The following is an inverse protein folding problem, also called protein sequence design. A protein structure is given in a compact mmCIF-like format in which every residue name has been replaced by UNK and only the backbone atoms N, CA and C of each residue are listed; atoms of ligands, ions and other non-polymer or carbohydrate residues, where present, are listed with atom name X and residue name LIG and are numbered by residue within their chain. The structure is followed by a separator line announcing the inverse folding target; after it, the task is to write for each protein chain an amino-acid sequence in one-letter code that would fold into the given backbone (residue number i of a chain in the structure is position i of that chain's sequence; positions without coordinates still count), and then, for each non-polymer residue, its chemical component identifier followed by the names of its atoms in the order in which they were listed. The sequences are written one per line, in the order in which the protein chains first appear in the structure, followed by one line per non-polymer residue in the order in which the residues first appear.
data_IF_602637813049
#
_entry.id   IF_602637813049
#
_cell.length_a   1.000
_cell.length_b   1.000
_cell.length_c   1.000
_cell.angle_alpha   90.00
_cell.angle_beta   90.00
_cell.angle_gamma   90.00
#
_symmetry.space_group_name_H-M   'P 1'
#
loop_
_entity.id
_entity.type
_entity.pdbx_description
1 polymer ?
#
# COMPACT_ATOMS: atom_id res chain seq x y z
N UNK A 1 -0.36 21.79 17.52
CA UNK A 1 -0.87 21.98 18.42
C UNK A 1 -0.45 20.96 19.43
N UNK A 2 0.42 21.92 21.05
CA UNK A 2 0.64 21.04 21.51
C UNK A 2 -0.81 20.93 22.69
N UNK A 3 -1.05 19.59 22.79
CA UNK A 3 -1.87 18.70 23.15
C UNK A 3 -1.80 19.06 24.77
N UNK A 4 -2.18 20.02 25.21
CA UNK A 4 -2.07 20.89 26.36
C UNK A 4 -2.36 19.68 27.60
N UNK A 5 -1.16 19.42 28.66
CA UNK A 5 -1.34 18.51 29.93
C UNK A 5 -1.98 17.25 29.45
N UNK A 6 -1.44 16.31 28.30
CA UNK A 6 -1.41 14.42 28.12
C UNK A 6 0.08 14.70 27.33
N UNK A 7 0.66 13.96 28.69
CA UNK A 7 2.46 13.81 28.88
C UNK A 7 2.28 12.38 27.65
N UNK A 8 2.52 13.01 26.27
CA UNK A 8 2.56 11.57 25.62
C UNK A 8 4.08 11.08 25.66
N UNK A 9 5.13 11.06 26.50
CA UNK A 9 6.49 10.38 26.71
C UNK A 9 6.02 8.97 27.19
N UNK A 10 5.26 8.98 28.23
CA UNK A 10 5.03 7.95 28.67
C UNK A 10 4.27 6.74 28.18
N UNK A 11 4.36 6.46 26.50
CA UNK A 11 3.67 5.69 25.22
C UNK A 11 5.07 5.48 24.39
N UNK A 12 6.29 6.18 24.76
CA UNK A 12 7.66 5.76 23.61
C UNK A 12 7.59 4.95 23.75
N UNK A 13 8.03 4.09 24.98
CA UNK A 13 8.41 2.72 24.56
C UNK A 13 7.59 1.82 24.13
N UNK A 14 5.97 1.90 23.98
CA UNK A 14 4.77 0.67 23.30
C UNK A 14 5.11 0.88 22.20
N UNK A 15 5.30 2.57 21.59
CA UNK A 15 5.26 2.88 20.10
C UNK A 15 6.63 2.21 19.59
N UNK A 16 7.68 2.20 20.37
CA UNK A 16 9.26 1.73 19.67
C UNK A 16 8.55 -0.11 19.80
N UNK A 17 8.18 -0.24 20.49
CA UNK A 17 8.38 -2.10 20.29
C UNK A 17 6.72 -2.45 19.44
N UNK A 18 6.27 -1.76 18.91
CA UNK A 18 5.24 -2.11 18.02
C UNK A 18 5.51 -1.77 16.62
N UNK A 19 6.60 -0.58 16.41
CA UNK A 19 6.64 -0.20 15.23
C UNK A 19 7.35 -1.32 14.26
N UNK A 20 8.13 -2.59 14.89
CA UNK A 20 8.96 -3.34 14.07
C UNK A 20 8.19 -4.65 13.89
N UNK A 21 6.70 -4.80 14.19
CA UNK A 21 5.84 -5.02 13.92
C UNK A 21 4.58 -4.57 12.89
N UNK A 22 5.20 -3.77 12.67
CA UNK A 22 3.43 -2.78 11.92
C UNK A 22 4.37 -2.47 10.69
N UNK A 23 5.61 -2.79 10.26
CA UNK A 23 5.93 -2.90 8.78
C UNK A 23 6.39 -4.27 8.54
N UNK A 24 5.94 -4.76 7.31
CA UNK A 24 6.11 -6.07 6.48
C UNK A 24 7.05 -6.82 6.34
N UNK A 25 7.80 -7.58 6.90
CA UNK A 25 8.98 -7.83 6.51
C UNK A 25 9.41 -7.92 5.16
N UNK A 26 8.42 -8.07 4.24
CA UNK A 26 8.41 -7.68 2.68
C UNK A 26 9.00 -6.48 2.29
N UNK A 27 8.37 -5.16 3.33
CA UNK A 27 8.89 -3.92 2.73
C UNK A 27 10.21 -3.47 3.32
N UNK A 28 10.51 -4.41 4.05
CA UNK A 28 11.83 -3.48 4.80
C UNK A 28 11.67 -2.36 5.84
N UNK A 29 11.12 -1.17 5.39
CA UNK A 29 11.09 -0.40 5.55
C UNK A 29 9.52 0.45 5.73
N UNK A 30 9.97 1.65 6.23
CA UNK A 30 8.30 1.87 6.10
C UNK A 30 7.68 2.55 4.68
N UNK A 31 6.37 2.15 4.19
CA UNK A 31 6.26 2.08 2.74
C UNK A 31 5.55 3.87 2.37
N UNK A 32 6.02 4.46 1.44
CA UNK A 32 5.96 5.92 0.83
C UNK A 32 3.95 5.64 0.30
N UNK A 33 3.56 4.30 -0.13
CA UNK A 33 2.70 3.93 -0.46
C UNK A 33 1.15 3.15 0.55
N UNK A 34 1.86 3.09 1.69
CA UNK A 34 0.85 2.14 2.51
C UNK A 34 -0.40 1.72 2.26
N UNK A 35 -0.19 0.41 2.22
CA UNK A 35 -1.77 -0.65 2.38
C UNK A 35 -1.53 -1.30 3.44
N UNK A 36 -2.64 -1.47 4.29
CA UNK A 36 -2.94 -1.99 5.35
C UNK A 36 -3.21 -3.96 4.77
N UNK A 37 -2.12 -4.64 5.28
CA UNK A 37 -1.84 -6.31 4.68
C UNK A 37 -3.16 -6.98 5.78
N UNK A 38 -4.04 -7.48 4.34
CA UNK A 38 -5.10 -8.70 4.87
C UNK A 38 -4.51 -10.21 5.24
N UNK A 39 -3.82 -10.10 6.48
CA UNK A 39 -3.57 -11.93 6.60
C UNK A 39 -4.82 -12.49 7.00
N UNK A 40 -4.87 -13.78 6.34
CA UNK A 40 -5.54 -14.92 7.16
C UNK A 40 -5.89 -15.02 8.93
N UNK A 41 -4.91 -14.92 9.45
CA UNK A 41 -4.42 -15.61 10.63
C UNK A 41 -3.11 -14.25 11.05
N UNK A 42 -2.95 -13.39 11.04
CA UNK A 42 -1.63 -12.57 11.17
C UNK A 42 -2.18 -11.20 11.94
N UNK A 43 -1.70 -10.48 12.73
CA UNK A 43 -1.21 -8.93 13.50
C UNK A 43 -1.16 -8.12 12.08
N UNK A 44 -1.88 -6.87 12.42
CA UNK A 44 -2.20 -6.17 11.28
C UNK A 44 -0.68 -5.43 10.65
N UNK A 45 -0.47 -5.39 9.27
CA UNK A 45 0.51 -5.12 9.01
C UNK A 45 0.79 -4.04 7.91
N UNK A 46 1.24 -3.32 7.51
CA UNK A 46 1.77 -2.28 6.33
C UNK A 46 2.72 -2.83 5.75
N UNK A 47 2.50 -2.62 4.03
CA UNK A 47 3.53 -2.95 3.02
C UNK A 47 3.16 -2.09 1.92
N UNK A 48 4.07 -2.04 0.58
CA UNK A 48 3.84 -1.15 0.21
C UNK A 48 3.16 -1.51 -1.17
N UNK A 49 2.34 -0.71 -1.77
CA UNK A 49 1.40 -1.23 -2.52
C UNK A 49 1.98 -1.33 -3.95
N UNK A 50 3.72 -1.13 -4.41
CA UNK A 50 4.12 -1.27 -5.47
C UNK A 50 4.81 -3.14 -4.89
N UNK A 51 5.17 -3.45 -3.82
CA UNK A 51 5.74 -4.20 -3.30
C UNK A 51 4.33 -5.82 -3.28
N UNK A 52 3.12 -5.39 -2.84
CA UNK A 52 2.17 -6.24 -3.07
C UNK A 52 1.91 -6.48 -4.69
N UNK A 53 1.77 -5.57 -5.38
CA UNK A 53 1.74 -5.68 -7.20
C UNK A 53 3.04 -6.15 -7.99
N UNK A 54 4.07 -6.21 -7.26
CA UNK A 54 5.31 -7.24 -7.68
C UNK A 54 4.99 -8.36 -7.60
N UNK A 55 4.58 -8.77 -6.14
CA UNK A 55 4.59 -10.47 -5.58
C UNK A 55 3.18 -10.85 -6.33
N UNK A 56 2.18 -9.89 -6.71
CA UNK A 56 0.64 -10.24 -7.69
C UNK A 56 1.73 -10.92 -9.23
N UNK A 57 1.94 -9.96 -9.51
CA UNK A 57 2.65 -10.14 -10.80
C UNK A 57 3.46 -11.64 -11.32
N UNK A 58 4.04 -11.28 -10.13
CA UNK A 58 5.49 -13.18 -9.82
C UNK A 58 4.08 -14.08 -9.57
N UNK A 59 3.11 -14.42 -9.37
CA UNK A 59 2.24 -15.30 -8.85
C UNK A 59 1.25 -15.47 -10.05
N UNK A 60 0.92 -14.28 -10.32
CA UNK A 60 -0.21 -14.23 -11.42
C UNK A 60 0.68 -14.88 -13.17
N UNK A 61 1.70 -14.41 -13.20
CA UNK A 61 2.43 -15.19 -14.49
C UNK A 61 2.78 -16.79 -13.79
N UNK A 62 2.54 -17.44 -13.29
CA UNK A 62 2.68 -18.89 -12.75
C UNK A 62 1.60 -19.27 -12.87
N UNK A 63 0.66 -18.72 -12.66
CA UNK A 63 -1.34 -18.84 -12.70
C UNK A 63 -1.05 -18.98 -14.49
N UNK A 64 -0.83 -17.89 -15.27
CA UNK A 64 -0.75 -18.28 -17.04
C UNK A 64 -0.09 -19.00 -17.56
N UNK A 65 1.32 -19.78 -16.51
CA UNK A 65 1.98 -20.33 -17.13
C UNK A 65 0.98 -21.87 -16.98
N UNK A 66 0.12 -22.16 -16.24
CA UNK A 66 -0.09 -23.01 -16.15
C UNK A 66 -1.59 -23.37 -16.84
N UNK A 67 -2.01 -21.79 -17.12
CA UNK A 67 -3.25 -21.94 -17.55
C UNK A 67 -3.08 -22.64 -19.49
N UNK A 68 -1.50 -22.33 -19.78
CA UNK A 68 -1.32 -22.08 -21.01
C UNK A 68 -0.71 -23.96 -21.15
N UNK A 69 -0.43 -24.29 -20.33
CA UNK A 69 0.29 -25.98 -20.57
C UNK A 69 -1.02 -26.44 -20.62
N UNK A 70 -1.90 -26.34 -19.58
CA UNK A 70 -3.05 -26.99 -19.66
C UNK A 70 -3.95 -27.38 -21.06
N UNK A 71 -3.54 -26.15 -21.84
CA UNK A 71 -3.83 -25.98 -23.65
C UNK A 71 -2.94 -25.91 -24.06
N UNK A 72 -1.84 -26.26 -24.22
CA UNK A 72 -0.75 -26.77 -24.96
C UNK A 72 -0.55 -28.10 -25.21
N UNK A 73 -1.45 -28.99 -26.50
CA UNK A 73 -0.93 -30.19 -26.66
C UNK A 73 0.89 -30.38 -26.81
N UNK A 74 1.18 -29.84 -27.77
CA UNK A 74 2.89 -30.16 -28.28
C UNK A 74 3.95 -30.05 -26.95
N UNK A 75 3.46 -29.67 -26.16
CA UNK A 75 4.30 -29.53 -24.62
C UNK A 75 5.66 -28.86 -24.70
N UNK A 76 5.42 -27.61 -25.80
CA UNK A 76 7.13 -27.02 -26.18
C UNK A 76 6.60 -25.25 -26.54
N UNK A 77 5.81 -25.16 -26.48
CA UNK A 77 5.31 -23.56 -26.46
C UNK A 77 5.32 -22.56 -25.31
N UNK A 78 5.51 -23.07 -24.56
CA UNK A 78 5.90 -22.29 -23.24
C UNK A 78 7.50 -22.08 -23.39
N UNK A 79 8.12 -23.04 -23.54
CA UNK A 79 9.95 -22.77 -23.55
C UNK A 79 10.15 -21.93 -24.81
N UNK A 80 9.27 -22.64 -25.91
CA UNK A 80 9.83 -21.46 -27.24
C UNK A 80 9.19 -19.86 -27.27
N UNK A 81 8.71 -19.36 -26.23
CA UNK A 81 8.08 -18.07 -25.46
C UNK A 81 9.48 -17.40 -25.20
N UNK A 82 10.44 -18.49 -24.37
CA UNK A 82 11.51 -17.97 -23.28
C UNK A 82 12.70 -18.09 -24.15
N UNK A 83 13.05 -16.98 -24.50
CA UNK A 83 14.55 -16.97 -24.96
C UNK A 83 15.65 -17.62 -24.15
N UNK A 84 16.31 -18.49 -24.28
CA UNK A 84 17.53 -19.05 -23.54
C UNK A 84 18.88 -18.37 -24.75
N UNK A 85 19.90 -18.76 -24.01
CA UNK A 85 20.89 -18.13 -24.96
C UNK A 85 21.09 -19.00 -26.33
N UNK A 86 20.36 -19.51 -27.07
CA UNK A 86 20.54 -20.94 -28.36
C UNK A 86 21.22 -20.49 -28.62
N UNK A 87 22.12 -21.31 -29.80
CA UNK A 87 23.08 -21.64 -30.61
C UNK A 87 22.40 -21.20 -31.92
N UNK A 88 22.81 -20.54 -33.16
CA UNK A 88 22.58 -20.20 -34.38
C UNK A 88 21.69 -21.32 -34.76
N UNK A 89 22.31 -22.84 -34.43
CA UNK A 89 21.08 -23.44 -35.09
C UNK A 89 19.85 -24.22 -34.23
N UNK A 90 20.20 -23.77 -32.93
CA UNK A 90 19.11 -23.64 -32.32
C UNK A 90 17.77 -22.94 -32.38
N UNK A 91 17.98 -21.61 -32.80
CA UNK A 91 17.38 -20.55 -32.91
C UNK A 91 16.60 -20.86 -34.45
N UNK A 92 17.29 -21.70 -35.82
CA UNK A 92 16.81 -22.30 -36.65
C UNK A 92 15.52 -23.44 -36.29
N UNK A 93 15.89 -24.12 -35.32
CA UNK A 93 15.42 -25.52 -35.17
C UNK A 93 14.25 -24.68 -34.27
N UNK A 94 14.10 -23.70 -33.46
CA UNK A 94 12.87 -22.96 -32.52
C UNK A 94 12.20 -22.01 -33.87
N UNK A 95 12.53 -21.50 -34.60
CA UNK A 95 11.62 -20.98 -35.64
C UNK A 95 10.62 -21.74 -36.62
N UNK A 96 11.39 -23.45 -37.05
CA UNK A 96 11.14 -24.16 -37.80
C UNK A 96 9.48 -24.96 -36.71
N UNK A 97 9.78 -25.17 -35.76
CA UNK A 97 8.66 -25.90 -34.44
C UNK A 97 8.06 -24.62 -34.22
N UNK A 98 7.87 -23.18 -34.17
CA UNK A 98 6.82 -22.13 -34.51
C UNK A 98 5.96 -22.20 -35.26
N UNK A 99 6.47 -22.47 -36.22
CA UNK A 99 6.30 -22.11 -37.76
C UNK A 99 5.26 -23.77 -37.96
N UNK A 100 5.52 -24.80 -37.39
CA UNK A 100 4.98 -26.23 -37.55
C UNK A 100 3.61 -26.04 -36.49
N UNK A 101 3.93 -25.50 -35.06
CA UNK A 101 3.05 -25.47 -34.54
C UNK A 101 1.74 -23.89 -34.80
N UNK A 102 2.52 -23.17 -35.75
CA UNK A 102 1.39 -22.45 -35.86
C UNK A 102 0.38 -22.66 -37.26
N UNK A 103 0.94 -23.85 -38.13
CA UNK A 103 -0.10 -24.22 -39.38
C UNK A 103 -0.65 -25.48 -38.77
N UNK A 104 0.04 -26.72 -37.48
CA UNK A 104 -0.60 -27.55 -37.32
C UNK A 104 -0.76 -27.89 -35.86
N UNK A 105 -1.92 -28.19 -35.35
CA UNK A 105 -2.04 -28.94 -34.06
C UNK A 105 -1.44 -30.01 -33.53
N UNK A 106 0.06 -30.51 -33.05
CA UNK A 106 0.84 -31.02 -32.71
C UNK A 106 0.37 -31.63 -31.43
N UNK A 107 0.36 -32.89 -31.53
CA UNK A 107 0.68 -33.41 -29.97
C UNK A 107 1.82 -33.28 -29.90
N UNK A 108 2.49 -33.68 -28.32
CA UNK A 108 3.59 -34.34 -28.28
C UNK A 108 3.90 -35.06 -28.68
N UNK A 109 3.34 -36.26 -28.87
CA UNK A 109 3.88 -37.31 -29.65
C UNK A 109 3.99 -37.36 -31.09
N UNK A 110 2.94 -36.42 -31.48
CA UNK A 110 2.72 -35.93 -33.24
C UNK A 110 4.03 -35.08 -33.37
N UNK A 111 4.56 -34.33 -33.17
CA UNK A 111 5.51 -33.12 -33.50
C UNK A 111 7.17 -34.34 -32.80
N UNK A 112 7.38 -34.74 -32.05
CA UNK A 112 8.01 -35.66 -31.84
C UNK A 112 8.65 -36.67 -33.07
N UNK A 113 7.59 -37.35 -33.17
CA UNK A 113 7.66 -38.28 -34.06
C UNK A 113 7.88 -37.65 -35.54
N UNK A 114 7.60 -36.75 -36.04
CA UNK A 114 7.94 -35.81 -36.79
C UNK A 114 9.02 -34.79 -37.04
N UNK A 115 9.95 -34.72 -35.99
CA UNK A 115 11.03 -33.80 -35.26
C UNK A 115 11.99 -35.34 -35.83
N UNK A 116 11.73 -36.25 -34.82
CA UNK A 116 12.67 -37.67 -35.31
C UNK A 116 12.42 -37.88 -37.26
N UNK A 117 11.79 -38.47 -37.78
CA UNK A 117 11.49 -38.50 -38.88
C UNK A 117 12.41 -37.24 -40.06
N UNK A 118 11.99 -36.02 -40.07
CA UNK A 118 12.49 -34.82 -40.40
C UNK A 118 13.97 -35.12 -40.08
N UNK A 119 14.58 -35.40 -39.16
CA UNK A 119 15.75 -35.37 -38.84
C UNK A 119 16.87 -37.23 -39.48
N UNK A 120 16.05 -37.70 -39.49
CA UNK A 120 16.41 -39.23 -40.19
C UNK A 120 16.15 -38.54 -41.77
N UNK A 121 15.62 -38.53 -41.92
CA UNK A 121 15.73 -37.67 -43.71
C UNK A 121 16.52 -37.17 -43.45
N UNK A 122 17.05 -35.93 -42.82
CA UNK A 122 18.13 -35.15 -42.79
C UNK A 122 19.43 -35.66 -42.88
N UNK A 123 19.99 -36.87 -41.91
CA UNK A 123 21.06 -36.96 -41.85
C UNK A 123 21.00 -38.23 -42.90
N UNK A 124 20.51 -39.05 -43.20
CA UNK A 124 20.23 -40.14 -44.09
C UNK A 124 20.81 -38.96 -45.59
N UNK A 125 20.13 -38.22 -46.23
CA UNK A 125 20.72 -37.38 -47.30
C UNK A 125 22.33 -36.56 -47.17
N UNK A 126 22.72 -36.35 -45.26
CA UNK A 126 24.14 -35.67 -45.30
C UNK A 126 25.19 -36.67 -45.63
N UNK A 127 24.70 -38.42 -45.79
CA UNK A 127 25.68 -39.47 -46.06
C UNK A 127 25.48 -39.68 -47.15
N UNK A 128 24.28 -39.54 -47.76
CA UNK A 128 24.13 -40.19 -49.15
C UNK A 128 23.24 -38.99 -49.97
N UNK A 129 23.48 -37.96 -50.95
CA UNK A 129 22.62 -36.95 -51.44
C UNK A 129 21.71 -37.56 -52.62
N UNK A 130 21.88 -39.07 -52.67
CA UNK A 130 20.99 -39.99 -53.48
C UNK A 130 20.10 -40.14 -53.24
N UNK A 131 19.87 -39.93 -51.74
CA UNK A 131 18.37 -40.39 -50.70
C UNK A 131 17.16 -39.97 -51.25
N UNK A 132 17.58 -38.63 -51.36
CA UNK A 132 15.81 -37.84 -51.67
C UNK A 132 15.34 -38.22 -53.14
N UNK A 133 16.21 -39.14 -53.53
CA UNK A 133 15.83 -39.11 -55.11
C UNK A 133 15.94 -40.74 -55.46
N UNK A 134 15.64 -41.65 -54.05
CA UNK A 134 15.28 -43.11 -54.25
C UNK A 134 14.16 -43.39 -54.41
N UNK A 135 14.15 -44.11 -55.46
CA UNK A 135 12.38 -44.47 -55.52
C UNK A 135 11.95 -45.71 -55.00
N UNK A 136 12.87 -46.06 -53.94
CA UNK A 136 12.41 -47.70 -53.45
C UNK A 136 11.96 -47.29 -52.11
N UNK A 137 12.11 -45.85 -51.48
CA UNK A 137 11.78 -46.00 -50.41
C UNK A 137 9.83 -46.14 -49.68
N UNK A 138 9.63 -46.72 -48.45
CA UNK A 138 9.02 -46.83 -48.45
C UNK A 138 7.93 -45.41 -48.43
N UNK A 139 6.87 -45.90 -48.99
CA UNK A 139 5.61 -44.80 -49.77
C UNK A 139 5.33 -43.33 -48.61
N UNK A 140 5.08 -44.28 -47.27
CA UNK A 140 4.58 -43.02 -46.28
C UNK A 140 5.88 -41.62 -46.05
N UNK A 141 7.60 -42.39 -46.30
CA UNK A 141 8.49 -41.72 -46.39
C UNK A 141 8.35 -40.63 -47.62
N UNK A 142 8.34 -41.46 -48.72
CA UNK A 142 8.02 -40.82 -50.04
C UNK A 142 7.01 -39.14 -49.59
N UNK A 143 5.88 -39.74 -49.47
CA UNK A 143 4.64 -39.19 -49.24
C UNK A 143 5.54 -37.61 -47.87
N UNK A 144 5.97 -38.20 -47.05
CA UNK A 144 6.89 -37.11 -46.08
C UNK A 144 7.95 -36.53 -46.75
N UNK A 145 8.33 -36.45 -47.24
CA UNK A 145 9.42 -36.09 -48.06
C UNK A 145 9.00 -35.16 -49.29
N UNK A 146 8.19 -35.48 -49.65
CA UNK A 146 7.24 -34.95 -51.03
C UNK A 146 6.52 -33.30 -50.21
N UNK A 147 5.63 -34.04 -49.34
CA UNK A 147 4.84 -33.02 -48.02
C UNK A 147 6.09 -31.78 -47.78
N UNK A 148 7.19 -32.22 -47.58
CA UNK A 148 8.36 -30.98 -46.44
C UNK A 148 9.37 -30.82 -46.92
N UNK A 149 9.31 -31.10 -48.58
CA UNK A 149 10.40 -30.79 -49.18
C UNK A 149 10.85 -29.39 -49.36
N UNK A 150 10.07 -28.57 -49.01
CA UNK A 150 10.70 -27.06 -48.88
C UNK A 150 11.55 -27.11 -47.96
N UNK A 151 11.07 -27.26 -46.42
CA UNK A 151 11.55 -27.43 -45.32
C UNK A 151 12.91 -28.05 -45.17
N UNK A 152 12.57 -29.43 -45.77
CA UNK A 152 13.93 -30.43 -45.71
C UNK A 152 15.17 -29.56 -46.37
N UNK A 153 14.86 -28.68 -47.82
CA UNK A 153 16.05 -28.14 -48.24
C UNK A 153 16.71 -26.74 -47.47
N UNK A 154 15.70 -26.46 -47.05
CA UNK A 154 15.93 -25.05 -46.31
C UNK A 154 17.12 -25.72 -45.07
N UNK A 155 16.59 -26.67 -44.33
CA UNK A 155 17.36 -27.16 -43.12
C UNK A 155 18.55 -27.55 -43.20
N UNK A 156 18.84 -28.59 -44.72
CA UNK A 156 20.39 -28.97 -45.04
C UNK A 156 20.98 -27.78 -45.48
N UNK A 157 20.24 -26.70 -46.04
CA UNK A 157 20.97 -25.08 -46.82
C UNK A 157 21.65 -24.42 -45.34
N UNK A 158 21.02 -24.59 -44.15
CA UNK A 158 21.27 -23.94 -42.81
C UNK A 158 22.47 -24.84 -42.24
N UNK A 159 22.07 -26.23 -42.60
CA UNK A 159 23.47 -27.14 -41.94
C UNK A 159 24.32 -27.31 -42.70
N UNK A 160 24.99 -26.79 -44.17
CA UNK A 160 25.96 -26.48 -44.70
C UNK A 160 26.36 -25.73 -44.56
N UNK A 161 26.05 -24.33 -44.07
CA UNK A 161 26.75 -23.02 -43.53
C UNK A 161 27.22 -23.63 -42.12
N UNK A 162 26.71 -24.60 -41.54
CA UNK A 162 27.56 -25.09 -40.04
C UNK A 162 29.05 -26.11 -40.16
N UNK A 163 29.46 -25.98 -39.35
CA UNK A 163 30.91 -26.75 -39.10
C UNK A 163 30.24 -28.07 -38.52
N UNK A 164 30.22 -29.18 -38.96
CA UNK A 164 29.71 -30.80 -38.80
C UNK A 164 29.74 -31.29 -37.60
N UNK A 165 30.52 -30.99 -37.05
CA UNK A 165 31.47 -31.86 -35.85
C UNK A 165 30.80 -31.97 -34.99
N UNK A 166 29.66 -30.75 -34.67
CA UNK A 166 29.11 -30.42 -33.40
C UNK A 166 27.43 -30.10 -33.56
N UNK A 167 27.07 -30.04 -34.61
CA UNK A 167 25.21 -29.97 -34.79
C UNK A 167 24.53 -30.49 -33.68
N UNK A 168 23.96 -29.99 -33.23
CA UNK A 168 22.75 -30.09 -31.88
C UNK A 168 21.57 -30.93 -33.00
N UNK A 169 20.94 -32.57 -32.75
CA UNK A 169 20.03 -32.95 -33.77
C UNK A 169 18.89 -32.36 -32.94
N UNK A 170 17.54 -32.07 -34.08
CA UNK A 170 16.14 -31.66 -34.16
C UNK A 170 15.74 -32.25 -32.96
N UNK A 171 15.79 -33.79 -32.70
CA UNK A 171 15.07 -34.28 -31.78
C UNK A 171 15.57 -33.97 -30.40
N UNK A 172 16.90 -34.11 -29.86
CA UNK A 172 17.74 -33.79 -29.00
C UNK A 172 17.24 -32.07 -28.47
N UNK A 173 16.79 -30.75 -29.44
CA UNK A 173 16.17 -29.62 -29.12
C UNK A 173 14.61 -29.74 -28.49
N UNK A 174 13.95 -30.76 -29.65
CA UNK A 174 12.43 -30.54 -29.15
C UNK A 174 12.53 -31.18 -27.26
N UNK A 175 13.21 -32.21 -27.36
CA UNK A 175 13.43 -32.86 -25.91
C UNK A 175 14.17 -32.14 -25.43
N UNK A 176 14.96 -30.96 -25.33
CA UNK A 176 15.40 -30.08 -24.27
C UNK A 176 14.29 -29.20 -24.10
N UNK A 177 13.33 -28.34 -25.60
CA UNK A 177 12.40 -27.58 -24.95
C UNK A 177 10.73 -28.66 -24.18
N UNK A 178 10.88 -29.94 -24.42
CA UNK A 178 10.24 -30.42 -23.44
C UNK A 178 10.41 -30.57 -22.19
N UNK A 179 11.27 -31.06 -21.85
CA UNK A 179 11.85 -30.44 -20.45
C UNK A 179 12.23 -29.09 -19.50
N UNK A 180 12.71 -28.51 -20.76
CA UNK A 180 12.30 -27.17 -19.88
C UNK A 180 10.84 -26.66 -19.42
N UNK A 181 9.82 -27.20 -20.29
CA UNK A 181 8.49 -26.56 -20.40
C UNK A 181 8.10 -27.17 -19.31
N UNK A 182 8.04 -29.10 -18.90
CA UNK A 182 7.62 -29.34 -17.67
C UNK A 182 8.23 -28.68 -16.40
N UNK A 183 9.84 -28.34 -16.55
CA UNK A 183 10.67 -27.45 -15.35
C UNK A 183 9.98 -26.17 -15.35
N UNK A 184 9.87 -25.11 -16.29
CA UNK A 184 9.15 -24.06 -15.42
C UNK A 184 7.04 -24.50 -14.85
N UNK A 185 6.62 -25.34 -15.61
CA UNK A 185 5.21 -25.38 -15.07
C UNK A 185 5.56 -26.13 -14.14
N UNK A 186 6.41 -27.41 -13.13
CA UNK A 186 6.13 -27.53 -12.03
C UNK A 186 7.02 -26.78 -11.43
N UNK A 187 8.00 -25.97 -11.49
CA UNK A 187 8.36 -24.94 -10.51
C UNK A 187 7.49 -23.60 -10.74
N UNK A 188 6.37 -23.45 -11.47
CA UNK A 188 5.14 -22.47 -10.62
C UNK A 188 4.20 -23.07 -10.14
N UNK A 189 3.55 -24.51 -10.59
CA UNK A 189 2.97 -25.18 -9.51
C UNK A 189 3.62 -25.22 -7.89
N UNK A 190 5.22 -25.45 -7.61
CA UNK A 190 5.46 -25.31 -6.58
C UNK A 190 5.18 -24.06 -5.77
N UNK A 191 5.61 -23.06 -6.91
CA UNK A 191 5.49 -21.63 -5.82
C UNK A 191 4.04 -21.15 -5.24
N UNK A 192 2.98 -21.87 -6.29
CA UNK A 192 1.65 -21.70 -5.95
C UNK A 192 1.22 -22.28 -4.76
N UNK A 193 1.75 -23.53 -4.45
CA UNK A 193 1.76 -24.42 -3.13
C UNK A 193 2.56 -24.41 -2.19
N UNK A 194 1.86 -23.87 -0.96
CA UNK A 194 2.69 -23.78 0.57
C UNK A 194 1.78 -24.73 1.24
N UNK A 195 2.34 -25.51 2.37
CA UNK A 195 1.99 -26.30 3.40
C UNK A 195 0.71 -27.00 2.74
N UNK A 196 0.72 -27.31 1.11
CA UNK A 196 -0.69 -28.07 0.41
C UNK A 196 -1.80 -27.68 0.21
N UNK A 197 -1.43 -25.89 0.83
CA UNK A 197 -2.53 -25.02 0.10
C UNK A 197 -2.30 -24.39 -1.34
N UNK A 198 -3.19 -24.12 -2.06
CA UNK A 198 -2.91 -23.75 -3.27
C UNK A 198 -3.08 -22.29 -3.35
N UNK A 199 -2.53 -21.56 -3.77
CA UNK A 199 -2.99 -20.11 -3.93
C UNK A 199 -4.17 -20.24 -5.11
N UNK A 200 -5.07 -18.96 -5.00
CA UNK A 200 -6.03 -18.48 -5.60
C UNK A 200 -5.11 -17.49 -6.33
N UNK A 201 -6.32 -16.71 -7.49
CA UNK A 201 -5.49 -16.23 -8.42
C UNK A 201 -5.65 -14.47 -8.03
N UNK A 202 -6.07 -14.14 -6.58
CA UNK A 202 -6.53 -12.53 -5.98
C UNK A 202 -6.15 -12.93 -4.60
N UNK A 203 -4.92 -14.45 -4.33
CA UNK A 203 -4.12 -14.21 -3.34
C UNK A 203 -2.34 -14.21 -3.71
N UNK A 204 -1.79 -13.89 -2.82
CA UNK A 204 -0.56 -13.69 -3.02
C UNK A 204 0.39 -14.20 -1.53
N UNK A 205 1.75 -15.12 -1.36
CA UNK A 205 1.86 -14.96 -0.27
C UNK A 205 2.89 -14.19 -0.30
N UNK A 206 3.51 -13.62 1.46
CA UNK A 206 3.99 -13.48 1.66
C UNK A 206 5.46 -14.52 2.07
N UNK A 207 6.95 -13.75 1.25
CA UNK A 207 7.91 -14.47 0.71
C UNK A 207 8.46 -15.42 2.55
N UNK A 208 8.40 -13.82 3.21
CA UNK A 208 8.72 -13.87 4.80
C UNK A 208 7.91 -14.90 5.55
N UNK A 209 6.70 -14.32 5.89
CA UNK A 209 5.94 -15.15 6.80
C UNK A 209 5.29 -16.69 6.25
N UNK A 210 5.43 -16.78 4.75
CA UNK A 210 4.36 -17.47 4.39
C UNK A 210 3.20 -18.15 4.84
N UNK A 211 2.17 -16.41 5.03
CA UNK A 211 0.87 -16.74 5.01
C UNK A 211 0.61 -15.61 3.73
N UNK A 212 -1.25 -16.13 3.55
CA UNK A 212 -1.64 -15.90 2.48
C UNK A 212 -2.12 -14.29 2.71
N UNK A 213 -2.47 -13.17 1.76
CA UNK A 213 -2.62 -12.21 1.67
C UNK A 213 -4.08 -12.10 0.85
N UNK A 214 -4.67 -11.67 0.85
CA UNK A 214 -5.82 -11.08 0.22
C UNK A 214 -5.85 -10.12 -0.35
N UNK A 215 -5.46 -10.16 -2.13
CA UNK A 215 -5.15 -8.45 -2.50
C UNK A 215 -6.03 -7.63 -2.84
N UNK A 216 -7.47 -8.32 -2.87
CA UNK A 216 -8.54 -7.05 -3.14
C UNK A 216 -8.91 -6.47 -1.97
N UNK A 217 -8.96 -7.17 -0.81
CA UNK A 217 -9.60 -6.28 0.94
C UNK A 217 -7.98 -5.49 1.40
N UNK A 218 -6.83 -5.90 0.75
CA UNK A 218 -5.76 -4.96 0.99
C UNK A 218 -5.27 -4.07 0.14
N UNK A 219 -5.52 -4.09 -1.20
CA UNK A 219 -5.88 -2.88 -1.64
C UNK A 219 -6.73 -1.71 -1.70
N UNK A 220 -8.26 -2.57 -1.39
CA UNK A 220 -9.12 -1.51 -0.92
C UNK A 220 -8.75 -0.69 0.31
N UNK A 221 -7.93 -1.15 1.08
CA UNK A 221 -6.81 0.02 2.20
C UNK A 221 -6.72 1.19 2.41
N UNK A 222 -6.12 1.41 0.77
CA UNK A 222 -5.02 1.88 0.52
C UNK A 222 -5.15 3.51 0.51
N UNK A 223 -6.46 4.35 1.22
CA UNK A 223 -6.78 5.50 1.81
C UNK A 223 -6.78 5.04 3.45
N UNK A 224 -7.82 4.40 3.69
CA UNK A 224 -7.37 4.05 5.39
C UNK A 224 -5.75 4.33 5.82
N UNK A 225 -5.37 3.37 4.90
CA UNK A 225 -3.66 2.82 5.08
C UNK A 225 -3.13 4.49 5.51
N UNK A 226 -3.12 5.09 4.09
CA UNK A 226 -2.58 6.28 4.40
C UNK A 226 -2.74 7.49 6.19
N UNK A 227 -4.09 7.43 6.18
CA UNK A 227 -4.85 8.16 7.69
C UNK A 227 -3.90 7.20 8.60
N UNK A 228 -3.94 6.00 8.67
CA UNK A 228 -3.98 5.04 9.78
C UNK A 228 -2.03 5.00 10.07
N UNK A 229 -1.29 5.70 8.70
CA UNK A 229 0.35 5.87 8.98
C UNK A 229 0.59 6.90 9.30
N UNK A 230 -0.08 8.00 8.75
CA UNK A 230 -0.72 9.89 9.34
C UNK A 230 -0.61 9.83 11.19
N UNK A 231 -1.17 8.79 11.36
CA UNK A 231 -2.05 8.96 12.82
C UNK A 231 -0.77 8.43 13.95
N UNK A 232 -0.04 7.07 13.05
CA UNK A 232 0.91 6.57 14.31
C UNK A 232 2.31 7.56 14.05
N UNK A 233 2.86 7.96 12.80
CA UNK A 233 3.18 9.26 12.93
C UNK A 233 3.58 9.93 13.42
N UNK A 234 2.84 10.93 13.94
CA UNK A 234 1.92 11.95 14.35
C UNK A 234 2.27 11.61 15.78
N UNK A 235 1.33 10.41 16.12
CA UNK A 235 1.65 9.90 17.79
C UNK A 235 3.07 9.80 18.14
N UNK A 236 3.77 9.02 17.12
CA UNK A 236 5.01 8.95 17.50
C UNK A 236 5.74 10.17 17.71
N UNK A 237 5.64 11.44 17.35
CA UNK A 237 6.35 12.34 17.18
C UNK A 237 6.01 13.33 18.17
N UNK A 238 4.45 13.04 18.82
CA UNK A 238 4.06 13.73 19.74
C UNK A 238 4.33 13.17 21.31
N UNK A 239 4.97 11.82 21.36
CA UNK A 239 5.18 11.12 22.45
C UNK A 239 7.51 11.20 21.91
N UNK A 240 8.02 11.85 21.39
CA UNK A 240 9.04 11.74 21.31
C UNK A 240 9.61 10.66 21.32
N UNK A 241 9.46 9.85 20.62
CA UNK A 241 9.96 8.60 19.60
C UNK A 241 11.15 9.15 19.20
N UNK A 242 12.33 8.13 19.08
CA UNK A 242 13.96 8.47 18.62
C UNK A 242 13.95 6.58 17.78
N UNK A 243 13.53 6.80 17.23
CA UNK A 243 13.70 5.18 15.64
C UNK A 243 14.39 5.87 15.00
N UNK A 244 15.19 5.31 14.07
CA UNK A 244 15.71 5.59 13.15
C UNK A 244 14.72 5.60 11.67
N UNK A 245 13.83 4.78 11.33
CA UNK A 245 12.82 3.90 10.56
C UNK A 245 11.93 5.25 10.83
N UNK A 246 11.73 5.80 11.54
CA UNK A 246 10.42 6.69 11.53
C UNK A 246 11.36 8.21 10.61
N UNK A 247 13.04 8.62 11.29
CA UNK A 247 13.45 9.53 10.95
C UNK A 247 13.79 9.04 9.82
N UNK A 248 14.18 8.47 8.95
CA UNK A 248 14.52 8.21 7.79
C UNK A 248 13.49 8.21 6.64
N UNK A 249 11.80 7.22 7.18
CA UNK A 249 10.75 7.64 6.64
C UNK A 249 10.33 9.36 6.63
N UNK A 250 10.84 9.90 7.37
CA UNK A 250 10.30 11.49 7.38
C UNK A 250 11.08 12.17 6.99
N UNK A 251 12.45 12.00 6.33
CA UNK A 251 13.69 12.51 5.46
C UNK A 251 12.88 12.39 3.76
N UNK A 252 12.58 11.15 3.99
CA UNK A 252 11.72 11.14 2.14
C UNK A 252 10.76 12.20 1.75
N UNK A 253 10.16 12.73 3.49
CA UNK A 253 8.71 12.99 2.84
C UNK A 253 8.93 14.66 2.69
N UNK A 254 7.71 15.24 2.33
CA UNK A 254 7.98 16.67 2.12
C UNK A 254 7.69 17.45 3.59
N UNK A 255 8.36 18.76 2.96
CA UNK A 255 8.30 19.55 4.68
C UNK A 255 7.07 19.66 5.74
N UNK A 256 5.96 19.47 4.85
CA UNK A 256 4.62 19.52 5.34
C UNK A 256 3.90 18.09 6.05
N UNK A 257 4.16 16.98 5.59
CA UNK A 257 3.93 15.96 5.83
C UNK A 257 4.24 15.23 7.44
N UNK A 258 4.72 15.80 8.02
CA UNK A 258 4.68 16.06 9.43
C UNK A 258 3.74 16.69 10.17
N UNK A 259 3.53 18.03 9.63
CA UNK A 259 2.49 19.17 10.04
C UNK A 259 1.41 18.12 9.99
N UNK A 260 1.10 17.34 8.72
CA UNK A 260 -0.60 16.98 8.35
C UNK A 260 -0.66 15.64 8.80
N UNK A 261 0.47 14.82 9.43
CA UNK A 261 0.46 13.40 10.22
C UNK A 261 -0.10 13.96 11.49
N UNK A 262 0.63 14.90 12.33
CA UNK A 262 0.20 15.63 13.52
C UNK A 262 -1.25 16.26 13.69
N UNK A 263 -1.64 17.13 12.45
CA UNK A 263 -2.93 17.28 12.11
C UNK A 263 -4.16 16.01 12.11
N UNK A 264 -3.41 15.35 11.10
CA UNK A 264 -4.36 14.03 11.22
C UNK A 264 -4.59 13.31 12.42
N UNK A 265 -3.92 12.70 13.17
CA UNK A 265 -3.69 12.48 14.59
C UNK A 265 -4.63 13.08 15.47
N UNK A 266 -4.39 14.12 15.32
CA UNK A 266 -5.27 15.25 16.43
C UNK A 266 -6.65 14.96 16.47
N UNK A 267 -6.93 15.08 14.89
CA UNK A 267 -8.39 14.73 14.34
C UNK A 267 -9.32 13.47 14.25
N UNK A 268 -7.77 12.47 14.78
CA UNK A 268 -8.49 10.96 14.99
C UNK A 268 -8.69 11.44 16.10
N UNK A 269 -8.06 12.02 17.73
CA UNK A 269 -8.63 11.95 18.82
C UNK A 269 -9.94 12.39 18.87
N UNK A 270 -10.14 13.74 17.96
CA UNK A 270 -12.11 14.39 18.60
C UNK A 270 -12.60 13.43 17.64
N UNK A 271 -12.60 12.62 16.49
CA UNK A 271 -13.35 12.08 15.46
C UNK A 271 -13.06 10.87 15.27
N UNK A 272 -13.07 9.88 15.91
CA UNK A 272 -11.70 8.69 15.25
C UNK A 272 -13.09 7.86 14.06
N UNK A 273 -14.22 8.04 14.35
CA UNK A 273 -15.16 7.52 13.57
C UNK A 273 -14.97 8.05 11.95
N UNK A 274 -14.57 9.03 11.87
CA UNK A 274 -14.63 9.70 10.55
C UNK A 274 -13.46 9.14 9.67
N UNK A 275 -12.40 7.66 10.33
CA UNK A 275 -11.47 7.35 9.64
C UNK A 275 -11.76 5.97 8.98
N UNK A 276 -13.19 5.21 9.62
CA UNK A 276 -13.70 4.08 9.37
C UNK A 276 -13.04 3.00 9.10
N UNK A 277 -12.16 2.74 10.56
CA UNK A 277 -10.58 2.01 10.46
C UNK A 277 -11.68 0.73 10.86
N UNK A 278 -11.45 -0.43 10.62
CA UNK A 278 -11.45 -1.79 11.06
C UNK A 278 -11.72 -2.00 12.80
N UNK A 279 -11.63 -3.40 13.57
CA UNK A 279 -11.81 -3.44 14.46
C UNK A 279 -9.78 -4.16 14.62
N UNK A 280 -9.82 -5.08 14.11
CA UNK A 280 -8.05 -4.71 13.71
C UNK A 280 -7.03 -3.79 14.15
N UNK A 281 -7.68 -2.41 13.16
CA UNK A 281 -6.91 -1.27 13.00
C UNK A 281 -7.07 -0.77 14.63
N UNK A 282 -8.14 -0.50 15.36
CA UNK A 282 -8.85 0.19 16.10
C UNK A 282 -8.14 -0.19 17.65
N UNK A 283 -7.85 -1.82 17.41
CA UNK A 283 -7.22 -2.54 18.80
C UNK A 283 -5.31 -2.08 18.48
N UNK A 284 -5.08 -1.95 17.18
CA UNK A 284 -3.60 -1.74 17.66
C UNK A 284 -3.53 -0.58 18.15
N UNK A 285 -4.18 0.39 17.44
CA UNK A 285 -4.35 2.06 17.84
C UNK A 285 -3.88 1.95 19.19
N UNK A 286 -4.99 1.24 19.83
CA UNK A 286 -5.31 1.57 21.26
C UNK A 286 -4.28 0.17 22.24
N UNK A 287 -4.07 -0.11 21.34
CA UNK A 287 -2.84 -1.33 22.22
C UNK A 287 -1.19 -0.25 21.96
N UNK A 288 -1.37 1.13 21.37
CA UNK A 288 -0.41 2.15 21.46
C UNK A 288 -0.52 2.53 22.49
N UNK A 289 -2.10 3.19 23.30
CA UNK A 289 -2.17 3.78 24.19
C UNK A 289 -2.87 5.26 23.76
N UNK A 290 -3.12 5.26 22.24
CA UNK A 290 -4.47 6.12 22.04
C UNK A 290 -5.91 6.66 22.65
N UNK A 291 -6.33 5.20 22.87
CA UNK A 291 -7.50 5.52 24.03
C UNK A 291 -7.44 5.86 25.42
N UNK A 292 -6.29 5.43 26.09
CA UNK A 292 -5.83 6.37 27.01
C UNK A 292 -5.49 7.59 27.08
N UNK A 293 -4.47 8.05 25.87
CA UNK A 293 -4.54 9.62 25.84
C UNK A 293 -5.82 10.29 25.53
N UNK A 294 -7.13 9.81 24.83
CA UNK A 294 -8.26 10.34 24.30
C UNK A 294 -8.71 10.41 26.34
N UNK A 295 -8.85 9.30 26.82
CA UNK A 295 -9.14 9.74 28.38
C UNK A 295 -8.55 10.59 29.00
N UNK A 296 -7.74 10.58 28.97
CA UNK A 296 -6.53 11.67 29.56
C UNK A 296 -7.39 13.03 29.39
N UNK A 297 -7.30 13.24 28.36
CA UNK A 297 -7.86 14.31 27.30
C UNK A 297 -9.16 14.75 27.71
N UNK A 298 -9.98 13.88 27.29
CA UNK A 298 -11.22 14.36 27.68
C UNK A 298 -11.35 14.61 29.44
N UNK A 299 -10.63 13.98 30.55
CA UNK A 299 -10.69 14.03 31.86
C UNK A 299 -10.04 15.37 32.10
N UNK A 300 -8.96 15.65 31.36
CA UNK A 300 -8.78 17.43 31.69
C UNK A 300 -10.17 18.26 31.44
N UNK A 301 -10.65 18.00 30.45
CA UNK A 301 -12.15 19.16 30.26
C UNK A 301 -13.49 18.55 31.20
N UNK A 302 -13.62 17.15 31.20
CA UNK A 302 -14.83 16.69 31.72
C UNK A 302 -15.02 17.52 33.19
N UNK A 303 -13.91 17.61 34.17
CA UNK A 303 -14.55 17.49 35.57
C UNK A 303 -15.15 19.37 35.47
N UNK A 304 -15.13 20.48 34.62
CA UNK A 304 -15.75 21.61 34.35
C UNK A 304 -16.93 21.32 33.94
N UNK A 305 -17.14 20.29 33.05
CA UNK A 305 -18.74 19.99 31.75
C UNK A 305 -19.23 18.86 32.24
N UNK A 306 -19.17 17.94 32.91
CA UNK A 306 -19.41 16.52 32.71
C UNK A 306 -21.39 16.43 33.36
N UNK A 307 -21.54 17.63 34.41
CA UNK A 307 -22.73 17.64 34.57
C UNK A 307 -23.77 18.35 33.92
N UNK A 308 -23.34 18.77 32.64
CA UNK A 308 -23.87 19.18 31.60
C UNK A 308 -23.87 18.92 30.29
N UNK A 309 -23.44 17.43 30.53
CA UNK A 309 -23.53 16.35 29.58
C UNK A 309 -24.40 15.06 29.74
N UNK A 310 -25.55 14.88 30.27
CA UNK A 310 -26.30 14.25 30.94
C UNK A 310 -27.43 13.97 30.19
N UNK A 311 -27.57 14.37 29.24
CA UNK A 311 -28.71 14.28 27.95
C UNK A 311 -28.51 12.88 27.28
N UNK A 312 -29.04 11.83 26.63
CA UNK A 312 -28.70 11.12 25.57
C UNK A 312 -28.74 11.80 23.95
N UNK A 313 -29.60 12.93 24.16
CA UNK A 313 -29.84 13.53 22.86
C UNK A 313 -28.63 14.44 22.75
N UNK A 314 -27.82 14.66 21.81
CA UNK A 314 -26.74 15.30 21.26
C UNK A 314 -27.16 16.72 21.57
N UNK A 315 -28.04 17.22 20.52
CA UNK A 315 -28.52 18.63 20.39
C UNK A 315 -28.83 18.97 21.94
N UNK A 316 -29.34 18.48 22.87
CA UNK A 316 -29.64 19.04 24.17
C UNK A 316 -28.02 19.50 24.43
N UNK A 317 -27.30 17.69 24.87
CA UNK A 317 -26.38 18.21 25.32
C UNK A 317 -25.12 19.64 24.72
N UNK A 318 -25.24 19.69 23.64
CA UNK A 318 -24.29 20.63 23.07
C UNK A 318 -25.09 22.12 23.86
N UNK A 319 -26.18 22.23 23.53
CA UNK A 319 -27.17 23.50 24.02
C UNK A 319 -26.76 24.04 25.25
N UNK A 320 -26.91 23.17 26.40
CA UNK A 320 -26.68 23.27 27.83
C UNK A 320 -25.13 23.76 27.60
N UNK A 321 -24.45 23.05 27.27
CA UNK A 321 -22.89 23.26 27.09
C UNK A 321 -22.69 24.94 26.71
N UNK A 322 -23.49 25.36 25.49
CA UNK A 322 -23.24 26.68 25.23
C UNK A 322 -24.10 27.69 25.91
N UNK A 323 -25.37 27.23 25.97
CA UNK A 323 -26.09 28.03 27.27
C UNK A 323 -25.64 28.45 28.66
N UNK A 324 -24.58 27.71 28.98
CA UNK A 324 -23.48 27.62 30.28
C UNK A 324 -23.08 28.58 29.99
N UNK A 325 -21.94 28.67 28.77
CA UNK A 325 -21.40 29.99 28.52
C UNK A 325 -22.00 31.10 28.43
N UNK A 326 -23.01 30.91 27.77
CA UNK A 326 -23.56 32.32 27.16
C UNK A 326 -24.57 32.72 28.58
N UNK A 327 -24.25 32.19 29.82
CA UNK A 327 -25.28 32.42 30.84
C UNK A 327 -26.64 32.04 30.77
N UNK A 328 -27.36 31.89 29.87
CA UNK A 328 -28.48 31.73 29.58
C UNK A 328 -29.71 31.12 31.29
N UNK A 329 -28.80 30.07 32.07
CA UNK A 329 -29.66 29.29 32.60
C UNK A 329 -29.58 29.92 33.99
N UNK A 330 -28.65 31.09 34.69
CA UNK A 330 -28.25 31.64 35.59
C UNK A 330 -29.56 33.09 35.68
N UNK A 331 -30.29 32.65 36.74
CA UNK A 331 -31.68 33.33 36.76
C UNK A 331 -31.72 34.96 36.50
N UNK A 332 -32.26 34.86 35.47
CA UNK A 332 -32.56 36.29 34.61
C UNK A 332 -32.07 37.32 34.50
N UNK A 333 -31.48 36.89 33.78
CA UNK A 333 -30.13 38.03 32.65
C UNK A 333 -29.46 39.34 33.27
N UNK A 334 -29.66 39.92 34.31
CA UNK A 334 -28.94 41.00 34.77
C UNK A 334 -28.38 40.48 36.00
N UNK A 335 -28.69 39.89 36.89
CA UNK A 335 -27.76 39.36 38.53
C UNK A 335 -26.80 38.52 38.07
N UNK A 336 -27.11 37.55 37.13
CA UNK A 336 -25.64 36.41 37.16
C UNK A 336 -24.31 36.82 36.48
N UNK A 337 -25.00 37.93 35.68
CA UNK A 337 -23.72 39.20 35.08
C UNK A 337 -22.67 40.10 36.26
N UNK A 338 -23.27 39.66 37.40
CA UNK A 338 -23.00 41.27 38.52
C UNK A 338 -21.85 40.81 39.00
N UNK A 339 -22.26 39.10 39.14
CA UNK A 339 -21.17 38.34 39.86
C UNK A 339 -20.22 38.05 39.53
N UNK A 340 -20.09 37.65 38.15
CA UNK A 340 -19.06 37.12 37.12
C UNK A 340 -17.47 37.82 36.88
N UNK A 341 -17.92 39.56 37.08
CA UNK A 341 -17.47 40.47 36.67
C UNK A 341 -17.26 40.66 35.27
N UNK A 342 -17.76 39.98 34.43
CA UNK A 342 -17.75 40.11 33.18
C UNK A 342 -18.46 40.18 32.28
N UNK A 343 -18.78 41.98 32.03
CA UNK A 343 -19.61 42.45 30.88
C UNK A 343 -19.67 42.64 29.62
N UNK A 344 -19.86 42.47 28.85
CA UNK A 344 -19.53 42.04 27.50
C UNK A 344 -18.18 41.48 26.91
N UNK A 345 -18.47 40.22 27.21
CA UNK A 345 -17.30 38.93 26.29
C UNK A 345 -18.11 39.50 24.97
N UNK A 346 -17.30 39.97 23.78
CA UNK A 346 -17.77 39.52 22.55
C UNK A 346 -18.16 38.49 22.00
N UNK A 347 -17.90 37.57 22.56
CA UNK A 347 -18.28 35.97 21.78
C UNK A 347 -19.98 35.55 22.45
N UNK A 348 -20.41 36.53 23.23
CA UNK A 348 -21.56 36.22 24.03
C UNK A 348 -23.34 36.12 22.86
N UNK A 349 -22.68 37.34 21.93
CA UNK A 349 -23.21 37.65 20.31
C UNK A 349 -23.34 36.12 19.46
N UNK A 350 -21.88 35.67 19.66
CA UNK A 350 -21.93 34.76 18.45
C UNK A 350 -22.58 33.61 18.73
N UNK A 351 -21.85 33.18 20.45
CA UNK A 351 -22.65 31.51 21.20
C UNK A 351 -24.43 32.21 20.79
N UNK A 352 -25.24 32.78 21.00
CA UNK A 352 -26.23 33.27 20.90
C UNK A 352 -27.27 32.88 19.65
N UNK A 353 -26.37 33.18 18.51
CA UNK A 353 -26.32 32.83 17.09
C UNK A 353 -26.52 31.89 16.78
N UNK A 354 -25.04 31.35 17.34
CA UNK A 354 -24.95 29.57 17.24
C UNK A 354 -26.27 28.83 18.19
N UNK A 355 -26.49 29.52 19.42
CA UNK A 355 -27.46 28.68 19.96
C UNK A 355 -29.01 28.45 19.35
N UNK A 356 -29.09 29.95 18.37
CA UNK A 356 -30.55 29.75 17.87
C UNK A 356 -30.53 29.75 16.53
N UNK A 357 -29.70 29.35 16.29
CA UNK A 357 -29.43 28.09 14.72
C UNK A 357 -29.29 26.69 14.65
N UNK A 358 -28.94 26.13 15.73
CA UNK A 358 -29.25 24.68 16.37
C UNK A 358 -30.29 24.40 16.59
N UNK A 359 -31.43 25.77 17.29
CA UNK A 359 -32.77 25.52 17.94
C UNK A 359 -33.71 24.97 16.26
N UNK A 360 -33.42 26.26 15.53
CA UNK A 360 -33.93 26.38 14.25
C UNK A 360 -33.67 25.07 13.27
N UNK A 361 -32.76 24.62 13.56
CA UNK A 361 -32.88 23.27 12.91
C UNK A 361 -31.24 23.02 11.74
N UNK A 362 -29.93 23.67 12.15
CA UNK A 362 -29.01 24.35 11.56
C UNK A 362 -27.91 22.77 11.81
N UNK A 363 -27.43 22.47 10.88
CA UNK A 363 -26.57 20.98 11.77
C UNK A 363 -25.36 21.66 12.84
N UNK A 364 -25.33 20.90 13.54
CA UNK A 364 -24.43 21.22 14.88
C UNK A 364 -23.10 21.56 14.41
N UNK A 365 -22.84 20.87 13.34
CA UNK A 365 -21.60 20.75 12.61
C UNK A 365 -21.05 22.01 12.47
N UNK A 366 -21.98 22.42 11.53
CA UNK A 366 -21.86 24.10 10.59
C UNK A 366 -22.37 25.07 11.91
N UNK A 367 -23.12 24.66 12.39
CA UNK A 367 -23.28 26.19 13.70
C UNK A 367 -21.89 26.61 14.57
N UNK A 368 -21.29 25.58 14.67
CA UNK A 368 -20.29 25.36 15.78
C UNK A 368 -18.71 25.79 14.94
N UNK A 369 -18.40 25.32 13.78
CA UNK A 369 -17.80 25.93 12.72
C UNK A 369 -18.19 27.52 12.73
N UNK A 370 -19.30 27.81 12.16
CA UNK A 370 -19.32 29.43 12.03
C UNK A 370 -18.96 30.10 13.41
N UNK A 371 -19.70 29.59 14.62
CA UNK A 371 -19.09 29.90 15.94
C UNK A 371 -17.62 30.05 16.06
N UNK A 372 -16.61 29.70 16.11
CA UNK A 372 -15.46 29.10 16.00
C UNK A 372 -14.87 30.36 14.95
N UNK A 373 -15.11 30.37 13.91
CA UNK A 373 -14.72 31.07 12.73
C UNK A 373 -14.82 32.71 12.91
N UNK A 374 -15.95 33.05 13.33
CA UNK A 374 -16.74 34.07 13.61
C UNK A 374 -15.82 34.58 15.01
N UNK A 375 -15.59 33.84 15.74
CA UNK A 375 -15.02 34.03 17.74
C UNK A 375 -13.50 34.10 16.85
N UNK A 376 -12.63 33.78 15.72
CA UNK A 376 -11.02 34.09 15.80
C UNK A 376 -10.86 35.34 15.29
N UNK A 377 -12.09 36.08 14.29
CA UNK A 377 -11.82 37.23 13.54
C UNK A 377 -11.42 38.59 15.19
N UNK A 378 -11.76 38.05 16.36
CA UNK A 378 -11.49 38.75 17.17
C UNK A 378 -10.08 39.58 17.49
N UNK A 379 -9.55 40.15 17.62
CA UNK A 379 -8.57 40.58 18.01
C UNK A 379 -7.89 40.28 19.21
N UNK A 380 -8.95 39.82 20.26
CA UNK A 380 -8.09 39.28 21.53
C UNK A 380 -8.59 38.15 21.43
N UNK A 381 -8.64 37.24 20.06
CA UNK A 381 -8.97 35.86 20.55
C UNK A 381 -8.21 34.70 21.17
N UNK A 382 -8.58 34.49 22.52
CA UNK A 382 -7.57 33.43 23.19
C UNK A 382 -7.88 31.93 22.83
N UNK A 383 -7.30 31.16 21.90
CA UNK A 383 -7.17 30.12 21.82
C UNK A 383 -7.10 28.95 22.41
N UNK A 384 -6.81 29.48 23.91
CA UNK A 384 -6.76 28.54 25.39
C UNK A 384 -8.11 28.98 26.56
N UNK A 385 -8.51 30.04 25.56
CA UNK A 385 -10.26 30.53 26.22
C UNK A 385 -11.60 29.46 26.62
N UNK A 386 -12.30 29.70 27.45
CA UNK A 386 -13.49 29.09 27.61
C UNK A 386 -14.19 28.74 26.83
N UNK A 387 -14.13 29.00 25.87
CA UNK A 387 -15.02 28.78 24.81
C UNK A 387 -14.06 27.52 23.44
N UNK A 388 -13.28 27.91 23.56
CA UNK A 388 -12.28 26.75 22.74
C UNK A 388 -12.57 25.82 23.75
N UNK A 389 -12.12 25.83 24.96
CA UNK A 389 -12.42 24.56 25.36
C UNK A 389 -13.72 23.48 25.67
N UNK A 390 -15.09 24.51 25.75
CA UNK A 390 -15.97 23.57 25.56
C UNK A 390 -16.38 23.81 24.22
N UNK A 391 -15.66 24.00 23.13
CA UNK A 391 -15.89 23.55 21.85
C UNK A 391 -15.31 22.04 21.65
N UNK A 392 -14.10 21.99 22.30
CA UNK A 392 -13.09 20.82 22.34
C UNK A 392 -14.06 19.82 23.16
N UNK A 393 -14.06 19.98 24.65
CA UNK A 393 -15.30 18.71 25.15
C UNK A 393 -16.71 18.53 24.31
N UNK A 394 -16.97 19.21 23.41
CA UNK A 394 -18.38 19.25 22.75
C UNK A 394 -17.56 17.93 21.83
N UNK A 395 -16.43 18.58 20.87
CA UNK A 395 -16.04 17.43 20.20
C UNK A 395 -15.26 16.41 20.38
N UNK A 396 -15.06 16.18 21.63
CA UNK A 396 -14.02 15.05 22.58
C UNK A 396 -15.45 14.23 22.16
N UNK A 397 -16.58 14.91 23.47
CA UNK A 397 -17.63 14.03 23.37
C UNK A 397 -18.60 13.33 22.37
N UNK A 398 -18.75 14.18 21.69
CA UNK A 398 -19.72 13.51 20.77
C UNK A 398 -19.06 13.16 19.33
N UNK A 399 -17.89 13.16 18.71
CA UNK A 399 -17.29 13.19 17.54
C UNK A 399 -17.59 14.06 16.69
N UNK A 400 -18.40 15.14 17.08
CA UNK A 400 -18.36 16.00 15.79
C UNK A 400 -17.07 16.82 15.71
N UNK A 401 -16.90 17.07 14.25
CA UNK A 401 -15.23 17.90 14.21
C UNK A 401 -15.79 19.13 13.93
N UNK A 402 -15.18 19.60 14.35
CA UNK A 402 -15.23 21.43 14.44
C UNK A 402 -13.83 21.68 14.06
N UNK A 403 -13.75 21.46 12.52
CA UNK A 403 -12.32 21.85 11.60
C UNK A 403 -11.86 22.95 12.25
N UNK A 404 -12.33 23.93 12.83
CA UNK A 404 -11.53 25.60 12.72
C UNK A 404 -10.81 24.97 14.61
N UNK A 405 -10.91 24.38 15.22
CA UNK A 405 -9.85 23.77 16.09
C UNK A 405 -8.93 22.71 15.64
N UNK A 406 -9.03 22.37 14.44
CA UNK A 406 -7.52 21.88 13.75
C UNK A 406 -6.31 23.16 13.50
N UNK A 407 -6.96 24.02 13.31
CA UNK A 407 -6.16 25.17 12.65
C UNK A 407 -5.70 26.31 13.42
N UNK A 408 -5.75 26.64 15.02
CA UNK A 408 -5.78 27.16 16.15
C UNK A 408 -4.75 26.79 16.84
N UNK A 409 -3.50 26.03 16.47
CA UNK A 409 -2.29 25.70 17.26
C UNK A 409 -1.25 25.35 16.33
N UNK A 410 -0.89 25.42 15.29
CA UNK A 410 0.03 25.20 14.13
C UNK A 410 -0.06 26.87 13.79
N UNK A 411 0.69 27.39 14.58
CA UNK A 411 1.63 28.48 13.71
C UNK A 411 3.10 27.84 13.43
N UNK A 412 3.25 28.28 12.51
CA UNK A 412 4.61 27.80 11.73
C UNK A 412 5.59 28.53 12.45
N UNK A 413 6.14 27.08 12.76
CA UNK A 413 7.87 26.97 13.08
C UNK A 413 7.89 28.55 13.07
N UNK A 414 8.23 29.27 14.17
CA UNK A 414 9.05 30.56 14.03
C UNK A 414 10.64 30.11 13.47
N UNK A 415 10.86 30.66 12.71
CA UNK A 415 12.25 30.34 11.50
C UNK A 415 13.22 30.78 12.91
N UNK A 416 14.08 29.95 13.44
CA UNK A 416 15.10 29.99 14.09
C UNK A 416 16.01 29.96 12.93
N UNK A 417 16.00 31.29 12.63
CA UNK A 417 16.95 32.06 11.71
C UNK A 417 18.73 30.73 12.52
N UNK A 418 19.16 30.15 11.60
CA UNK A 418 20.32 29.54 12.19
C UNK A 418 20.94 30.75 11.30
N UNK A 419 21.59 31.98 11.99
CA UNK A 419 22.28 32.97 11.64
C UNK A 419 23.50 32.55 11.65
N UNK A 420 23.91 32.00 10.54
CA UNK A 420 25.72 31.65 9.46
C UNK A 420 26.10 32.61 10.06
N UNK A 421 26.70 31.89 11.59
CA UNK A 421 28.19 32.49 11.51
C UNK A 421 29.14 33.12 10.74
N UNK A 422 29.70 34.43 10.34
CA UNK A 422 29.86 35.19 9.52
C UNK A 422 31.47 34.59 9.59
N UNK A 423 31.41 34.29 7.84
CA UNK A 423 32.70 33.36 7.42
C UNK A 423 34.00 34.49 7.43
N UNK A 424 34.73 34.15 8.45
CA UNK A 424 36.12 35.07 8.62
C UNK A 424 36.96 35.00 7.53
N UNK A 425 37.34 36.16 6.79
CA UNK A 425 38.16 35.93 5.95
C UNK A 425 39.68 35.75 6.66
N UNK A 426 40.76 36.25 6.28
CA UNK A 426 42.13 35.48 6.99
C UNK A 426 42.71 34.25 7.74
N UNK A 427 43.01 33.33 6.64
CA UNK A 427 44.45 32.97 6.91
C UNK A 427 45.15 32.33 5.45
N UNK A 428 45.29 32.84 4.92
CA UNK A 428 46.55 32.51 3.80
C UNK A 428 47.90 33.03 4.51
N UNK A 429 49.06 31.82 4.88
CA UNK A 429 50.02 32.55 5.40
C UNK A 429 50.48 31.17 5.93
N UNK A 430 51.42 30.79 4.96
CA UNK A 430 52.61 29.57 5.29
C UNK A 430 52.61 28.39 5.80
N UNK A 431 52.67 27.79 4.56
CA UNK A 431 53.29 26.16 4.51
C UNK A 431 55.01 26.00 4.94
N UNK A 432 55.58 25.40 5.63
CA UNK A 432 56.65 24.36 4.85
C UNK A 432 55.59 23.24 4.25
#
# INVERSE_FOLDING_TARGET
MPVPHVDFSAFAVKIQEKISFLVDPASFEIPEDPVLVHYQNSDLRIMSEETLRQLHQEFDECHKIIDEFDRDPSGVRIALKRPENWSEMEEVYAQLITSLLEKYNFTTEGLLIYCSTLWAVIERTLEDRSFLKNKNLPPHLINFISKNKEIIIDLLNNIYGFQRDHLPQLVHFFQKLFYTQLLLVNNSEKKLIQNGIKLESKEVFCPYTREKIDLSATLASQIRSGHFLAIFIGFSQFAAVKESEIDDFLKQKDEFYLQEAQKTFVKFLFSPNHFSFSQSEKNFLNDLGIAEIRQKWLHTHSRSYEALWASADLKTNVLKILRDYNKENLFGSKLGLFFTGHWNRHHQKLVHRAIASIESGENIQVALNNLLNDAKNHPNFNVKGALVSRLEYISLKSGVLIESLLNTGFAEPEEKSYERLPSFPWINIIRP
#
